data_IF_166001870059
#
_entry.id   IF_166001870059
#
_cell.length_a   1.000
_cell.length_b   1.000
_cell.length_c   1.000
_cell.angle_alpha   90.00
_cell.angle_beta   90.00
_cell.angle_gamma   90.00
#
_symmetry.space_group_name_H-M   'P 1'
#
loop_
_entity.id
_entity.type
_entity.pdbx_description
1 polymer ?
#
# COMPACT_ATOMS: atom_id res chain seq x y z
N UNK A 1 15.54 -22.48 8.31
CA UNK A 1 14.17 -22.05 8.16
C UNK A 1 14.38 -20.21 9.02
N UNK A 2 14.54 -19.27 7.80
CA UNK A 2 14.53 -17.97 8.18
C UNK A 2 12.94 -17.84 8.16
N UNK A 3 12.49 -17.05 9.54
CA UNK A 3 11.23 -16.75 9.70
C UNK A 3 11.90 -15.12 9.78
N UNK A 4 10.59 -14.45 9.10
CA UNK A 4 10.80 -12.96 9.36
C UNK A 4 10.06 -12.70 10.57
N UNK A 5 8.72 -12.98 10.74
CA UNK A 5 8.41 -12.89 11.86
C UNK A 5 7.72 -13.73 12.87
N UNK A 6 8.01 -14.03 14.52
CA UNK A 6 7.86 -15.06 14.97
C UNK A 6 6.31 -14.76 15.24
N UNK A 7 5.87 -14.16 15.11
CA UNK A 7 4.17 -14.03 15.54
C UNK A 7 3.53 -13.33 13.75
N UNK A 8 2.51 -13.67 13.77
CA UNK A 8 1.69 -13.49 12.94
C UNK A 8 1.76 -11.76 13.14
N UNK A 9 1.18 -11.36 14.21
CA UNK A 9 0.43 -9.99 15.00
C UNK A 9 1.91 -8.83 14.50
N UNK A 10 2.98 -9.34 14.46
CA UNK A 10 3.71 -8.70 14.21
C UNK A 10 4.26 -8.20 12.59
N UNK A 11 3.34 -8.68 11.91
CA UNK A 11 3.78 -8.37 10.47
C UNK A 11 2.58 -7.42 10.15
N UNK A 12 2.42 -6.35 9.29
CA UNK A 12 1.34 -5.28 8.90
C UNK A 12 0.68 -6.20 7.71
N UNK A 13 1.50 -7.34 6.75
CA UNK A 13 0.36 -7.46 5.89
C UNK A 13 0.78 -6.80 4.32
N UNK A 14 1.81 -5.91 4.53
CA UNK A 14 1.82 -5.20 3.41
C UNK A 14 2.13 -5.84 1.68
N UNK A 15 3.03 -6.61 1.91
CA UNK A 15 3.33 -7.90 0.72
C UNK A 15 4.94 -7.13 0.11
N UNK A 16 5.42 -6.31 0.81
CA UNK A 16 6.68 -5.92 0.49
C UNK A 16 7.96 -6.66 0.15
N UNK A 17 8.14 -8.41 0.97
CA UNK A 17 8.72 -8.57 1.40
C UNK A 17 8.02 -10.16 0.08
N UNK A 18 7.26 -10.64 -0.45
CA UNK A 18 7.14 -11.57 -1.57
C UNK A 18 7.48 -10.17 -2.16
N UNK A 19 6.54 -9.28 -2.68
CA UNK A 19 6.96 -8.24 -4.07
C UNK A 19 8.83 -7.98 -4.10
N UNK A 20 9.31 -8.17 -3.26
CA UNK A 20 10.66 -7.45 -3.35
C UNK A 20 12.15 -9.16 -4.00
N UNK A 21 11.37 -10.28 -3.40
CA UNK A 21 12.34 -11.72 -3.37
C UNK A 21 11.68 -11.86 -4.90
N UNK A 22 13.82 -11.63 -5.10
CA UNK A 22 13.94 -12.37 -6.71
C UNK A 22 13.60 -13.87 -7.13
N UNK A 23 13.47 -14.55 -5.84
CA UNK A 23 13.49 -16.01 -6.14
C UNK A 23 11.67 -16.34 -5.53
N UNK A 24 11.08 -14.78 -5.02
CA UNK A 24 9.42 -15.91 -5.07
C UNK A 24 9.48 -16.77 -3.82
N UNK A 25 10.17 -16.77 -2.65
CA UNK A 25 10.36 -17.51 -1.63
C UNK A 25 9.78 -17.26 -0.51
N UNK A 26 8.97 -16.04 -0.66
CA UNK A 26 7.86 -15.55 0.30
C UNK A 26 6.45 -15.93 -0.49
N UNK A 27 5.30 -15.84 0.62
CA UNK A 27 4.09 -15.79 -0.53
C UNK A 27 2.91 -15.57 0.97
N UNK A 28 2.47 -14.19 0.84
CA UNK A 28 1.08 -13.63 1.70
C UNK A 28 0.57 -14.69 1.89
N UNK A 29 -0.45 -15.42 3.07
CA UNK A 29 -1.23 -16.24 3.25
C UNK A 29 -2.04 -15.80 4.63
N UNK A 30 -3.55 -15.83 4.36
CA UNK A 30 -4.18 -15.39 5.06
C UNK A 30 -3.92 -16.05 6.22
N UNK A 31 -3.91 -14.98 7.50
CA UNK A 31 -4.01 -15.52 9.26
C UNK A 31 -4.67 -16.57 9.46
N UNK A 32 -4.85 -17.63 10.60
CA UNK A 32 -5.82 -17.97 11.05
C UNK A 32 -6.87 -16.87 11.83
N UNK A 33 -7.42 -15.88 11.79
CA UNK A 33 -8.19 -15.21 12.16
C UNK A 33 -8.85 -14.46 11.35
N UNK A 34 -8.73 -14.78 9.55
CA UNK A 34 -9.06 -14.21 8.36
C UNK A 34 -9.15 -12.77 8.31
N UNK A 35 -8.46 -12.38 8.69
CA UNK A 35 -8.39 -10.45 8.91
C UNK A 35 -7.08 -9.84 7.75
N UNK A 36 -6.07 -10.78 7.93
CA UNK A 36 -4.93 -10.09 7.27
C UNK A 36 -4.45 -10.87 6.79
N UNK A 37 -2.46 -10.74 5.99
CA UNK A 37 -2.11 -11.97 5.20
C UNK A 37 -0.91 -11.34 5.88
N UNK A 38 0.04 -12.45 6.13
CA UNK A 38 1.21 -13.04 6.61
C UNK A 38 2.30 -13.54 5.95
N UNK A 39 3.16 -13.36 5.91
CA UNK A 39 4.48 -14.07 4.94
C UNK A 39 4.74 -15.65 5.19
N UNK A 40 4.38 -15.96 4.54
CA UNK A 40 4.95 -17.85 4.41
C UNK A 40 6.10 -18.10 3.62
N UNK A 41 6.95 -18.52 4.19
CA UNK A 41 8.44 -18.98 3.96
C UNK A 41 8.46 -20.13 3.29
N UNK A 42 8.74 -20.22 2.10
CA UNK A 42 8.76 -21.18 1.13
C UNK A 42 9.67 -22.65 1.18
N UNK A 43 10.91 -21.96 1.68
CA UNK A 43 11.73 -23.40 2.05
C UNK A 43 13.36 -22.91 2.00
N UNK A 44 14.48 -23.24 2.54
CA UNK A 44 15.92 -22.99 2.60
C UNK A 44 16.20 -23.14 1.23
N UNK A 45 15.84 -24.69 0.43
CA UNK A 45 16.61 -24.42 -1.18
C UNK A 45 16.19 -23.65 -1.97
N UNK A 46 15.61 -22.36 -1.92
CA UNK A 46 14.73 -21.24 -2.95
C UNK A 46 15.27 -20.54 -2.22
N UNK A 47 15.72 -20.08 -1.17
CA UNK A 47 16.83 -18.79 -1.07
C UNK A 47 18.06 -18.40 -1.30
N UNK A 48 18.01 -17.45 -1.85
CA UNK A 48 19.72 -16.82 -2.15
C UNK A 48 20.43 -15.87 -1.00
N UNK A 49 19.77 -16.03 0.23
CA UNK A 49 20.50 -15.02 1.17
C UNK A 49 20.61 -13.85 1.15
N UNK A 50 20.37 -13.03 0.19
CA UNK A 50 20.11 -11.77 -0.47
C UNK A 50 19.71 -10.85 1.07
N UNK A 51 18.68 -11.17 1.76
CA UNK A 51 17.90 -9.98 2.82
C UNK A 51 17.25 -9.18 2.48
N UNK A 52 16.82 -9.03 0.98
CA UNK A 52 16.10 -7.71 0.40
C UNK A 52 15.01 -7.75 1.25
N UNK A 53 14.52 -9.08 1.50
CA UNK A 53 12.63 -8.90 2.71
C UNK A 53 13.07 -8.46 4.08
N UNK A 54 14.46 -8.15 4.47
CA UNK A 54 14.65 -7.71 5.46
C UNK A 54 14.70 -6.72 5.36
N UNK A 55 15.38 -6.02 4.57
CA UNK A 55 15.94 -4.71 4.34
C UNK A 55 14.69 -3.41 3.40
N UNK A 56 13.49 -4.33 2.74
CA UNK A 56 12.61 -3.73 2.57
C UNK A 56 11.59 -3.47 3.67
N UNK A 57 11.69 -4.11 4.53
CA UNK A 57 10.57 -4.43 5.72
C UNK A 57 10.63 -3.06 6.52
N UNK A 58 9.75 -2.18 6.88
CA UNK A 58 9.90 -1.10 7.54
C UNK A 58 10.04 -1.08 9.22
N UNK A 59 9.61 -2.40 9.19
CA UNK A 59 9.00 -3.15 10.49
C UNK A 59 10.52 -3.65 11.39
N UNK A 60 11.11 -4.12 10.22
CA UNK A 60 12.91 -4.60 10.34
C UNK A 60 13.87 -3.63 11.05
N UNK A 61 13.28 -2.45 10.43
CA UNK A 61 14.37 -1.47 10.30
C UNK A 61 13.75 -0.20 11.46
N UNK A 62 14.91 0.06 12.27
CA UNK A 62 14.77 0.76 13.39
C UNK A 62 14.01 2.49 13.20
N UNK A 63 13.10 2.41 13.54
CA UNK A 63 12.55 3.67 12.89
C UNK A 63 12.81 5.33 13.82
N UNK A 64 14.26 5.49 13.10
CA UNK A 64 14.45 6.90 13.80
C UNK A 64 13.62 7.93 12.97
N UNK A 65 13.00 8.03 13.33
CA UNK A 65 11.93 9.11 13.40
C UNK A 65 12.71 10.53 13.53
N UNK A 66 13.41 11.12 13.08
CA UNK A 66 13.59 12.21 13.27
C UNK A 66 12.68 13.35 14.49
N UNK A 67 13.19 13.60 15.41
CA UNK A 67 12.49 14.72 16.02
C UNK A 67 12.23 15.86 15.58
N UNK A 68 10.95 16.16 14.65
CA UNK A 68 11.08 17.10 14.04
C UNK A 68 9.73 18.14 15.07
N UNK A 69 10.12 19.77 15.07
CA UNK A 69 8.19 20.17 15.70
C UNK A 69 7.02 19.52 14.61
N UNK A 70 6.23 19.10 15.36
CA UNK A 70 4.92 18.55 14.42
C UNK A 70 3.92 19.85 14.54
N UNK A 71 3.51 20.66 13.19
CA UNK A 71 2.55 21.81 12.57
C UNK A 71 1.48 20.74 12.26
N UNK A 72 0.35 21.46 12.84
CA UNK A 72 -0.90 20.44 12.17
C UNK A 72 -1.99 21.32 11.55
N UNK A 73 -2.47 21.11 10.51
CA UNK A 73 -3.40 21.57 10.17
C UNK A 73 -4.93 21.31 9.78
N UNK A 74 -5.86 21.83 9.73
CA UNK A 74 -7.26 21.14 9.49
C UNK A 74 -7.95 21.98 8.55
N UNK A 75 -8.77 20.87 7.45
CA UNK A 75 -9.18 21.70 6.22
C UNK A 75 -10.35 20.38 5.59
N UNK A 76 -11.27 21.81 4.55
CA UNK A 76 -12.05 20.71 4.38
C UNK A 76 -11.86 20.80 2.59
N UNK A 77 -12.48 20.81 1.30
CA UNK A 77 -12.80 20.99 0.10
C UNK A 77 -14.19 21.83 0.42
N UNK A 78 -13.32 23.39 -0.66
CA UNK A 78 -14.77 23.88 -1.23
C UNK A 78 -15.69 23.00 -1.90
N UNK A 79 -15.35 22.47 -2.51
CA UNK A 79 -16.80 21.40 -3.86
C UNK A 79 -17.39 20.70 -2.81
N UNK A 80 -18.38 21.22 -2.90
CA UNK A 80 -19.65 20.32 -2.03
C UNK A 80 -19.87 18.63 -2.83
N UNK A 81 -19.80 18.54 -4.32
CA UNK A 81 -19.55 17.29 -4.52
C UNK A 81 -19.02 16.00 -3.89
N UNK A 82 -17.78 16.87 -4.20
CA UNK A 82 -16.03 16.16 -3.71
C UNK A 82 -16.42 15.95 -2.33
N UNK A 83 -17.17 16.60 -1.26
CA UNK A 83 -17.46 16.45 0.34
C UNK A 83 -18.20 15.15 0.00
N UNK A 84 -19.27 15.28 -0.69
CA UNK A 84 -20.48 14.15 -0.50
C UNK A 84 -20.13 12.75 -0.53
N UNK A 85 -19.05 12.66 -1.95
CA UNK A 85 -18.24 11.50 -2.53
C UNK A 85 -17.62 11.25 -1.73
N UNK A 86 -16.81 12.07 -0.60
CA UNK A 86 -16.08 11.21 0.85
C UNK A 86 -15.99 11.46 1.63
N UNK A 87 -15.62 10.36 2.41
CA UNK A 87 -15.32 9.95 3.86
C UNK A 87 -15.28 11.43 4.82
N UNK A 88 -14.60 11.94 4.75
CA UNK A 88 -14.57 13.32 5.33
C UNK A 88 -14.33 14.32 4.47
N UNK A 89 -13.32 15.71 5.04
CA UNK A 89 -12.86 16.84 4.35
C UNK A 89 -12.61 16.72 2.77
N UNK A 90 -12.28 15.44 2.04
CA UNK A 90 -11.92 15.42 0.59
C UNK A 90 -10.52 15.05 0.38
N UNK A 91 -9.79 15.40 1.35
CA UNK A 91 -8.32 15.83 1.27
C UNK A 91 -7.69 14.93 0.33
N UNK A 92 -7.78 13.46 0.09
CA UNK A 92 -6.88 12.63 -0.72
C UNK A 92 -7.36 13.27 -1.91
N UNK A 93 -8.60 13.61 -2.26
CA UNK A 93 -9.04 13.94 -3.70
C UNK A 93 -8.33 15.40 -4.21
N UNK A 94 -7.95 16.11 -3.15
CA UNK A 94 -7.47 17.51 -3.56
C UNK A 94 -5.87 17.74 -3.78
N UNK A 95 -5.49 16.80 -2.92
CA UNK A 95 -4.37 16.43 -2.57
C UNK A 95 -3.80 15.55 -4.38
N UNK A 96 -4.28 14.90 -4.74
CA UNK A 96 -3.76 14.11 -5.95
C UNK A 96 -4.34 15.33 -6.94
N UNK A 97 -5.46 16.30 -7.30
CA UNK A 97 -5.62 17.16 -7.61
C UNK A 97 -4.04 18.15 -8.25
N UNK A 98 -3.31 18.40 -6.96
CA UNK A 98 -2.28 19.32 -6.62
C UNK A 98 -1.24 18.94 -8.21
N UNK A 99 -1.07 17.61 -8.13
CA UNK A 99 -0.18 17.07 -9.02
C UNK A 99 -0.40 17.38 -10.60
N UNK A 100 0.38 18.15 -10.81
CA UNK A 100 0.08 18.84 -12.24
C UNK A 100 1.00 17.96 -13.54
N UNK A 101 0.83 16.65 -13.27
CA UNK A 101 1.21 15.93 -14.60
C UNK A 101 -0.15 15.50 -15.04
N UNK A 102 0.14 15.65 -16.64
CA UNK A 102 -0.64 15.68 -17.27
C UNK A 102 -1.57 14.15 -17.00
N UNK A 103 -0.98 13.47 -16.77
CA UNK A 103 -1.72 11.86 -16.38
C UNK A 103 -0.59 10.77 -15.19
N UNK A 104 -0.80 11.56 -14.00
CA UNK A 104 -0.29 10.45 -12.74
C UNK A 104 -1.00 9.08 -12.84
N UNK A 105 -0.01 8.21 -12.24
CA UNK A 105 -0.81 6.97 -11.60
C UNK A 105 -1.11 6.94 -10.43
N UNK A 106 -2.19 6.65 -9.93
CA UNK A 106 -2.87 7.06 -8.58
C UNK A 106 -3.10 5.57 -8.18
N UNK A 107 -2.41 5.40 -7.26
CA UNK A 107 -2.97 3.80 -6.39
C UNK A 107 -3.63 3.68 -5.45
N UNK A 108 -4.43 2.98 -4.98
CA UNK A 108 -5.70 2.84 -3.93
C UNK A 108 -6.81 1.78 -3.77
N UNK A 109 -6.49 1.24 -2.51
CA UNK A 109 -7.75 0.20 -2.59
C UNK A 109 -9.44 0.71 -3.18
N UNK A 110 -10.22 -0.13 -3.53
CA UNK A 110 -11.10 -0.13 -4.48
C UNK A 110 -11.87 -1.65 -4.14
N UNK A 111 -13.20 -1.86 -4.21
CA UNK A 111 -13.98 -2.82 -4.45
C UNK A 111 -14.07 -3.44 -5.99
N UNK A 112 -13.27 -4.75 -5.92
CA UNK A 112 -13.43 -5.69 -7.14
C UNK A 112 -14.85 -6.08 -7.31
N UNK A 113 -15.36 -6.75 -8.59
CA UNK A 113 -16.48 -7.28 -8.93
C UNK A 113 -17.00 -8.38 -8.09
N UNK A 114 -16.17 -9.32 -7.01
CA UNK A 114 -16.05 -10.00 -6.99
C UNK A 114 -16.97 -9.49 -4.96
N UNK A 115 -16.71 -8.24 -4.90
CA UNK A 115 -16.77 -7.25 -3.85
C UNK A 115 -15.26 -7.79 -2.84
N UNK A 116 -14.65 -7.71 -3.11
CA UNK A 116 -13.31 -8.00 -2.58
C UNK A 116 -12.55 -6.62 -2.46
N UNK A 117 -11.42 -6.32 -1.53
CA UNK A 117 -10.89 -4.86 -1.36
C UNK A 117 -9.87 -5.40 -1.90
N UNK A 118 -9.15 -4.44 -2.99
CA UNK A 118 -8.05 -5.05 -3.75
C UNK A 118 -6.94 -3.85 -3.43
N UNK A 119 -5.31 -3.76 -3.82
CA UNK A 119 -4.89 -2.41 -4.17
C UNK A 119 -5.14 -2.27 -5.75
N UNK A 120 -5.37 -1.48 -6.40
CA UNK A 120 -5.07 -1.42 -7.70
C UNK A 120 -4.31 0.16 -7.86
N UNK A 121 -4.51 0.59 -9.28
CA UNK A 121 -4.39 2.07 -9.73
C UNK A 121 -5.25 2.22 -11.12
N UNK A 122 -5.40 3.87 -11.22
CA UNK A 122 -5.71 4.39 -12.53
C UNK A 122 -5.11 5.50 -12.74
N UNK A 123 -5.08 5.51 -14.22
CA UNK A 123 -4.48 6.82 -14.70
C UNK A 123 -5.37 8.25 -14.98
N UNK A 124 -4.55 9.17 -14.46
CA UNK A 124 -5.28 10.65 -14.64
C UNK A 124 -6.25 10.83 -13.04
N UNK A 125 -6.43 11.96 -12.54
CA UNK A 125 -6.90 12.61 -11.41
C UNK A 125 -8.39 12.15 -11.34
N UNK A 126 -8.60 12.16 -12.93
CA UNK A 126 -10.81 12.27 -13.26
C UNK A 126 -10.59 10.76 -12.85
N UNK A 127 -9.82 9.78 -13.03
CA UNK A 127 -10.39 8.66 -12.06
C UNK A 127 -10.30 8.27 -11.19
N UNK A 128 -9.81 8.85 -10.46
CA UNK A 128 -9.48 8.52 -9.09
C UNK A 128 -10.85 8.37 -8.18
N UNK A 129 -12.05 8.09 -8.50
CA UNK A 129 -13.45 7.90 -7.92
C UNK A 129 -13.25 6.60 -7.16
N UNK A 130 -12.82 5.41 -7.81
CA UNK A 130 -12.96 4.25 -7.02
C UNK A 130 -11.79 4.29 -5.44
N UNK A 131 -11.13 4.88 -5.15
CA UNK A 131 -10.09 5.03 -4.27
C UNK A 131 -10.60 5.88 -2.85
N UNK A 132 -12.21 6.67 -3.77
CA UNK A 132 -12.43 7.51 -2.72
C UNK A 132 -13.10 6.34 -1.14
N UNK A 133 -13.50 6.86 -0.33
CA UNK A 133 -14.17 6.70 0.96
C UNK A 133 -13.01 5.44 1.85
N UNK A 134 -13.23 5.50 2.61
CA UNK A 134 -12.66 4.21 3.74
C UNK A 134 -13.56 3.39 3.75
N UNK A 135 -12.31 1.84 3.26
CA UNK A 135 -12.71 0.29 3.30
C UNK A 135 -12.17 -0.11 4.61
N UNK A 136 -13.38 -1.11 5.18
CA UNK A 136 -12.90 -0.91 6.73
C UNK A 136 -12.60 -2.42 7.02
N UNK A 137 -11.89 -2.97 5.39
CA UNK A 137 -11.50 -4.69 5.27
C UNK A 137 -10.15 -4.60 4.85
N UNK A 138 -9.03 -5.26 5.07
CA UNK A 138 -7.86 -5.31 5.05
C UNK A 138 -7.67 -5.39 2.92
N UNK A 139 -7.41 -4.63 2.63
CA UNK A 139 -6.92 -4.64 0.96
C UNK A 139 -6.05 -5.89 0.61
N UNK A 140 -6.13 -6.72 -0.76
CA UNK A 140 -5.16 -7.32 -1.19
C UNK A 140 -4.20 -6.75 -1.77
N UNK A 141 -3.25 -7.03 -1.12
CA UNK A 141 -2.03 -5.91 -2.00
C UNK A 141 -1.88 -6.62 -3.22
N UNK A 142 -1.92 -6.91 -4.10
CA UNK A 142 -2.35 -7.82 -5.75
C UNK A 142 -1.16 -7.38 -6.16
N UNK A 143 0.25 -7.72 -5.67
CA UNK A 143 1.50 -7.26 -6.17
C UNK A 143 2.16 -6.27 -6.12
N UNK A 144 1.24 -5.20 -5.90
CA UNK A 144 1.10 -3.50 -6.63
C UNK A 144 2.26 -3.13 -6.32
N UNK A 145 3.65 -3.41 -5.61
CA UNK A 145 4.65 -3.05 -5.30
C UNK A 145 5.57 -2.95 -6.91
N UNK A 146 4.75 -4.32 -7.50
CA UNK A 146 5.86 -4.60 -8.86
C UNK A 146 5.27 -3.70 -10.03
N UNK A 147 4.32 -3.36 -9.67
CA UNK A 147 3.18 -2.39 -10.93
C UNK A 147 3.88 -0.74 -10.20
N UNK A 148 3.75 0.07 -9.12
CA UNK A 148 4.65 0.75 -8.79
C UNK A 148 6.00 1.26 -9.24
N UNK A 149 6.79 -0.43 -8.86
CA UNK A 149 8.46 -0.27 -9.50
C UNK A 149 8.02 0.26 -11.29
N UNK A 150 6.96 -0.31 -12.16
CA UNK A 150 7.35 -0.44 -13.40
C UNK A 150 6.98 0.87 -13.84
N UNK A 151 5.96 1.63 -13.31
CA UNK A 151 5.83 2.65 -13.87
C UNK A 151 6.93 3.65 -13.20
N UNK A 152 7.26 3.92 -12.09
CA UNK A 152 8.61 4.87 -11.73
C UNK A 152 9.97 4.14 -12.96
N UNK A 153 9.93 3.09 -12.85
CA UNK A 153 11.34 3.16 -14.30
C UNK A 153 10.54 3.03 -15.30
N UNK A 154 9.46 3.68 -15.48
CA UNK A 154 9.01 4.70 -16.95
C UNK A 154 9.21 6.07 -16.77
N UNK A 155 9.79 7.08 -15.90
CA UNK A 155 9.43 7.85 -15.44
C UNK A 155 8.22 8.72 -15.39
N UNK A 156 7.23 7.71 -14.71
CA UNK A 156 6.04 8.31 -14.57
C UNK A 156 5.93 8.89 -12.92
N UNK A 157 5.18 9.65 -12.87
CA UNK A 157 4.55 10.05 -11.64
C UNK A 157 3.73 9.46 -10.96
N UNK A 158 3.96 9.01 -9.61
CA UNK A 158 3.23 7.85 -8.85
C UNK A 158 2.68 8.39 -7.49
N UNK A 159 1.28 8.57 -7.52
CA UNK A 159 0.62 8.62 -6.19
C UNK A 159 0.22 7.21 -5.66
N UNK A 160 0.64 7.57 -4.16
CA UNK A 160 0.36 6.01 -3.84
C UNK A 160 -0.75 6.14 -2.41
N UNK A 161 -1.93 6.03 -2.31
CA UNK A 161 -2.51 5.93 -1.24
C UNK A 161 -2.64 5.03 -0.39
N UNK A 162 -2.05 4.69 0.84
CA UNK A 162 -1.96 3.21 1.87
C UNK A 162 -2.59 3.62 3.26
N UNK A 163 -3.34 2.41 3.71
CA UNK A 163 -3.42 2.84 4.81
C UNK A 163 -2.47 1.41 5.52
N UNK A 164 -1.25 2.07 6.48
CA UNK A 164 -0.72 1.21 7.18
C UNK A 164 -2.19 0.70 8.51
N UNK A 165 -1.82 -0.62 7.94
CA UNK A 165 -2.72 -1.72 8.92
C UNK A 165 -2.24 -1.84 10.26
N UNK A 166 -1.90 -1.51 11.44
CA UNK A 166 -1.45 -1.85 12.46
C UNK A 166 -2.22 -3.06 13.04
#
# INVERSE_FOLDING_TARGET
MMILFEKDEDCCGCSACEAICPKHNIKMIPNTDGGYHYPLYLGDENCINCNLCLEVCPLKKGNDMVKREKVYYAGTTKDRKLWEESTSGGAFSEICRLYQDENPVIFGARWDDEFNVVMDYVEGVENMAPFRRSKYVAANPNMVFKHVKAFLNGNRTVIFQERLVK
#
